data_IF_437094896022
#
_entry.id   IF_437094896022
#
_cell.length_a   1.000
_cell.length_b   1.000
_cell.length_c   1.000
_cell.angle_alpha   90.00
_cell.angle_beta   90.00
_cell.angle_gamma   90.00
#
_symmetry.space_group_name_H-M   'P 1'
#
loop_
_entity.id
_entity.type
_entity.pdbx_description
1 polymer ?
#
# COMPACT_ATOMS: atom_id res chain seq x y z
N UNK A 1 11.32 1.39 -23.58
CA UNK A 1 10.43 -0.14 -23.84
C UNK A 1 9.02 0.47 -23.82
N UNK A 2 8.06 -0.21 -24.63
CA UNK A 2 6.65 -0.12 -24.19
C UNK A 2 5.94 -0.68 -23.33
N UNK A 3 5.46 -0.53 -22.21
CA UNK A 3 4.79 -0.97 -21.10
C UNK A 3 3.47 -1.17 -21.08
N UNK A 4 2.86 -1.80 -20.95
CA UNK A 4 1.62 -1.65 -19.91
C UNK A 4 1.41 -2.30 -18.86
N UNK A 5 0.79 -0.75 -18.09
CA UNK A 5 0.41 -1.04 -17.02
C UNK A 5 -1.40 -1.05 -16.64
N UNK A 6 -1.22 -2.74 -15.90
CA UNK A 6 -2.62 -2.34 -15.64
C UNK A 6 -2.95 -2.46 -14.24
N UNK A 7 -3.53 -1.32 -14.10
CA UNK A 7 -4.01 -1.07 -12.66
C UNK A 7 -5.24 -1.39 -12.11
N UNK A 8 -5.33 -1.87 -10.72
CA UNK A 8 -6.28 -2.47 -9.99
C UNK A 8 -7.89 -1.27 -9.95
N UNK A 9 -6.62 0.12 -9.58
CA UNK A 9 -7.48 1.34 -8.37
C UNK A 9 -6.49 2.10 -9.06
N UNK A 10 -6.79 3.30 -9.76
CA UNK A 10 -6.06 4.82 -9.81
C UNK A 10 -6.82 5.65 -9.34
N UNK A 11 -6.76 6.89 -9.31
CA UNK A 11 -7.37 8.32 -8.95
C UNK A 11 -8.41 8.61 -10.18
N UNK A 12 -9.51 9.03 -9.45
CA UNK A 12 -9.67 10.31 -8.54
C UNK A 12 -10.27 8.87 -6.97
N UNK A 13 -10.10 7.09 -7.51
CA UNK A 13 -10.21 6.67 -6.18
C UNK A 13 -9.12 6.72 -5.34
N UNK A 14 -8.57 7.27 -3.96
CA UNK A 14 -7.34 7.26 -3.54
C UNK A 14 -7.47 6.07 -2.76
N UNK A 15 -6.02 5.53 -2.85
CA UNK A 15 -5.67 4.43 -1.86
C UNK A 15 -4.47 4.42 -2.65
N UNK A 16 -3.30 3.31 -1.09
CA UNK A 16 -1.83 3.02 -1.62
C UNK A 16 -1.58 2.77 -3.17
N UNK A 17 -2.63 2.20 -3.58
CA UNK A 17 -2.34 1.37 -5.15
C UNK A 17 -2.09 2.85 -5.93
N UNK A 18 -3.18 3.54 -5.60
CA UNK A 18 -3.35 4.59 -6.79
C UNK A 18 -2.16 5.88 -7.00
N UNK A 19 -1.53 5.42 -5.11
CA UNK A 19 -0.39 6.69 -5.17
C UNK A 19 0.98 6.03 -5.62
N UNK A 20 1.01 4.51 -5.25
CA UNK A 20 2.00 3.56 -6.14
C UNK A 20 1.95 3.94 -7.54
N UNK A 21 0.97 3.40 -8.25
CA UNK A 21 0.81 3.86 -9.61
C UNK A 21 1.32 4.83 -10.15
N UNK A 22 0.95 5.94 -9.42
CA UNK A 22 1.03 7.79 -10.26
C UNK A 22 2.53 7.66 -9.97
N UNK A 23 3.57 7.11 -8.96
CA UNK A 23 5.01 7.69 -8.81
C UNK A 23 5.51 6.89 -9.84
N UNK A 24 5.04 5.54 -10.19
CA UNK A 24 5.59 4.40 -10.87
C UNK A 24 5.56 4.71 -12.05
N UNK A 25 4.24 5.30 -12.46
CA UNK A 25 4.19 5.79 -14.00
C UNK A 25 5.44 7.25 -14.40
N UNK A 26 4.97 7.91 -13.37
CA UNK A 26 6.31 9.16 -12.86
C UNK A 26 7.72 8.67 -13.25
N UNK A 27 7.69 7.70 -12.87
CA UNK A 27 9.20 7.25 -13.03
C UNK A 27 9.82 6.61 -14.17
N UNK A 28 8.56 5.75 -14.66
CA UNK A 28 8.88 5.39 -16.45
C UNK A 28 8.53 6.07 -17.07
N UNK A 29 7.82 6.82 -17.22
CA UNK A 29 8.15 7.81 -18.38
C UNK A 29 9.34 8.95 -18.32
N UNK A 30 9.60 8.88 -17.22
CA UNK A 30 11.20 9.94 -16.41
C UNK A 30 12.66 9.04 -17.06
N UNK A 31 12.31 7.88 -17.30
CA UNK A 31 12.99 6.73 -17.87
C UNK A 31 12.92 6.84 -19.55
N UNK A 32 12.19 7.31 -20.25
CA UNK A 32 12.19 7.67 -21.37
C UNK A 32 11.40 6.17 -21.77
N UNK A 33 10.54 5.76 -20.94
CA UNK A 33 9.85 4.82 -21.41
C UNK A 33 8.32 5.02 -22.16
N UNK A 34 7.85 4.04 -23.29
CA UNK A 34 6.36 4.51 -24.11
C UNK A 34 5.25 3.71 -22.69
N UNK A 35 4.60 4.47 -22.08
CA UNK A 35 3.59 4.03 -20.96
C UNK A 35 2.60 3.79 -21.31
N UNK A 36 1.40 2.91 -21.43
CA UNK A 36 0.21 2.55 -21.70
C UNK A 36 -0.61 2.48 -20.47
N UNK A 37 -1.29 2.97 -19.40
CA UNK A 37 -2.04 2.39 -18.17
C UNK A 37 -3.22 2.01 -18.89
N UNK A 38 -3.92 0.92 -18.52
CA UNK A 38 -5.30 0.67 -18.49
C UNK A 38 -5.63 0.77 -16.78
N UNK A 39 -6.70 1.52 -16.45
CA UNK A 39 -7.22 1.33 -15.03
C UNK A 39 -9.09 1.19 -14.95
N UNK A 40 -8.85 0.04 -14.03
CA UNK A 40 -10.51 -0.33 -13.42
C UNK A 40 -10.59 0.94 -12.95
N UNK A 41 -12.07 1.41 -12.76
CA UNK A 41 -13.09 2.44 -12.01
C UNK A 41 -14.43 1.69 -11.70
N UNK A 42 -14.61 2.33 -10.69
CA UNK A 42 -16.08 1.91 -10.15
C UNK A 42 -17.03 3.31 -10.47
N UNK A 43 -18.10 3.39 -11.08
CA UNK A 43 -19.52 4.51 -11.67
C UNK A 43 -20.57 4.48 -10.71
N UNK A 44 -20.69 3.12 -10.11
CA UNK A 44 -21.39 3.23 -8.90
C UNK A 44 -21.53 3.67 -7.50
N UNK A 45 -22.76 4.44 -7.35
CA UNK A 45 -22.76 5.24 -5.70
C UNK A 45 -22.01 4.56 -4.75
N UNK A 46 -22.08 3.00 -4.52
CA UNK A 46 -21.32 2.07 -3.53
C UNK A 46 -20.25 2.33 -3.44
N UNK A 47 -19.71 2.05 -5.07
CA UNK A 47 -17.53 2.06 -4.78
C UNK A 47 -17.59 3.55 -4.64
N UNK A 48 -18.13 4.80 -5.23
CA UNK A 48 -17.15 5.74 -4.98
C UNK A 48 -17.72 6.51 -3.47
N UNK A 49 -18.34 5.94 -2.60
CA UNK A 49 -18.52 6.07 -1.07
C UNK A 49 -17.34 6.10 -0.70
N UNK A 50 -16.85 4.86 -1.22
CA UNK A 50 -15.68 3.77 0.04
C UNK A 50 -14.80 4.79 -0.65
N UNK A 51 -14.01 4.48 -1.66
CA UNK A 51 -12.93 5.26 -2.06
C UNK A 51 -12.91 6.34 -3.12
N UNK A 52 -13.78 6.85 -3.53
CA UNK A 52 -14.05 7.36 -4.51
C UNK A 52 -13.96 7.07 -5.79
N UNK A 53 -14.24 7.12 -7.24
CA UNK A 53 -14.52 6.66 -8.45
C UNK A 53 -14.47 7.91 -9.20
N UNK A 54 -14.77 7.15 -10.31
CA UNK A 54 -15.00 7.57 -11.86
C UNK A 54 -13.45 7.29 -12.60
N UNK A 55 -13.41 7.32 -14.03
CA UNK A 55 -12.59 7.45 -15.01
C UNK A 55 -11.13 8.16 -14.64
N UNK A 56 -10.03 7.39 -14.63
CA UNK A 56 -8.56 7.96 -14.36
C UNK A 56 -8.44 9.14 -15.42
N UNK A 57 -8.08 10.00 -14.21
CA UNK A 57 -7.63 11.41 -15.27
C UNK A 57 -6.71 10.73 -15.63
N UNK A 58 -6.11 12.08 -17.32
CA UNK A 58 -5.01 11.76 -18.05
C UNK A 58 -3.56 12.34 -16.70
N UNK A 59 -2.23 11.39 -17.38
CA UNK A 59 -1.49 11.33 -17.14
C UNK A 59 -0.65 11.96 -17.85
N UNK A 60 0.54 12.78 -17.17
CA UNK A 60 1.25 13.55 -18.47
C UNK A 60 2.40 12.48 -18.90
N UNK A 61 2.21 12.37 -20.19
CA UNK A 61 3.74 11.60 -20.61
C UNK A 61 2.96 10.14 -20.96
N UNK A 62 1.49 9.25 -20.59
CA UNK A 62 0.87 8.09 -20.41
C UNK A 62 -0.37 8.34 -21.14
N UNK A 63 -0.27 7.19 -21.42
CA UNK A 63 -1.90 6.79 -22.67
C UNK A 63 -2.60 6.21 -21.66
N UNK A 64 -3.68 6.93 -21.17
CA UNK A 64 -4.16 6.23 -20.16
C UNK A 64 -5.86 5.71 -21.01
N UNK A 65 -6.04 4.48 -20.59
CA UNK A 65 -7.60 4.04 -20.78
C UNK A 65 -8.34 3.40 -19.30
N UNK A 66 -9.53 3.92 -19.07
CA UNK A 66 -10.47 4.00 -18.03
C UNK A 66 -11.30 2.55 -18.84
N UNK A 67 -11.05 1.89 -18.16
CA UNK A 67 -12.23 0.64 -17.81
C UNK A 67 -13.09 0.13 -16.43
N UNK A 68 -14.66 0.89 -17.16
CA UNK A 68 -15.34 0.63 -15.97
C UNK A 68 -15.51 -1.07 -15.76
N UNK A 69 -16.24 -1.35 -14.50
CA UNK A 69 -15.65 -2.32 -13.54
C UNK A 69 -17.07 -3.09 -13.88
N UNK A 70 -18.35 -2.90 -14.92
CA UNK A 70 -19.52 -3.35 -14.99
C UNK A 70 -20.00 -4.88 -14.71
N UNK A 71 -19.06 -5.72 -14.33
CA UNK A 71 -19.53 -7.06 -13.98
C UNK A 71 -19.18 -7.03 -12.65
N UNK A 72 -18.33 -6.69 -12.00
CA UNK A 72 -18.31 -6.17 -10.47
C UNK A 72 -19.51 -5.40 -9.95
N UNK A 73 -19.66 -4.69 -10.40
CA UNK A 73 -20.95 -3.43 -9.97
C UNK A 73 -22.41 -4.25 -10.13
N UNK A 74 -22.11 -5.27 -10.78
CA UNK A 74 -23.43 -5.76 -11.14
C UNK A 74 -24.16 -6.42 -10.60
N UNK A 75 -23.28 -7.41 -10.37
CA UNK A 75 -23.45 -8.75 -9.73
C UNK A 75 -22.22 -9.87 -9.56
N UNK A 76 -21.29 -8.91 -8.89
CA UNK A 76 -19.74 -9.43 -8.69
C UNK A 76 -19.05 -10.41 -9.45
N UNK A 77 -19.51 -9.98 -11.31
CA UNK A 77 -18.77 -11.04 -12.10
C UNK A 77 -17.58 -10.39 -12.32
N UNK A 78 -16.06 -10.96 -11.84
CA UNK A 78 -15.43 -10.69 -12.07
C UNK A 78 -14.72 -11.10 -13.54
N UNK A 79 -15.19 -12.37 -14.04
CA UNK A 79 -14.62 -12.88 -15.07
C UNK A 79 -15.12 -11.87 -16.31
N UNK A 80 -16.23 -11.11 -16.08
CA UNK A 80 -17.01 -10.15 -17.80
C UNK A 80 -15.94 -8.67 -17.56
N UNK A 81 -15.60 -8.95 -16.14
CA UNK A 81 -13.78 -7.65 -16.20
C UNK A 81 -12.84 -8.08 -16.72
N UNK A 82 -12.83 -9.44 -16.00
CA UNK A 82 -11.30 -9.95 -16.74
C UNK A 82 -11.19 -9.85 -18.25
N UNK A 83 -12.29 -10.60 -19.00
CA UNK A 83 -12.25 -10.83 -20.57
C UNK A 83 -12.39 -9.08 -20.99
N UNK A 84 -12.86 -8.30 -20.40
CA UNK A 84 -13.00 -6.89 -20.86
C UNK A 84 -11.69 -6.26 -20.85
N UNK A 85 -10.18 -6.95 -19.92
CA UNK A 85 -9.47 -6.11 -19.71
C UNK A 85 -8.37 -6.69 -20.57
N UNK A 86 -8.56 -8.20 -20.99
CA UNK A 86 -7.96 -8.83 -22.00
C UNK A 86 -8.06 -8.66 -23.46
N UNK A 87 -9.53 -8.09 -23.85
CA UNK A 87 -9.66 -7.37 -25.14
C UNK A 87 -9.11 -6.02 -24.87
N UNK A 88 -9.04 -5.07 -24.05
CA UNK A 88 -8.39 -3.83 -24.13
C UNK A 88 -6.93 -4.06 -24.46
N UNK A 89 -6.18 -4.44 -23.51
CA UNK A 89 -4.62 -5.26 -23.75
C UNK A 89 -4.83 -5.64 -25.47
N UNK A 90 -5.19 -6.43 -25.71
CA UNK A 90 -5.27 -7.06 -27.02
C UNK A 90 -4.73 -5.91 -28.11
N UNK A 91 -6.13 -5.13 -28.39
CA UNK A 91 -6.36 -3.94 -29.14
C UNK A 91 -5.25 -3.14 -29.26
N UNK A 92 -4.57 -2.66 -27.85
CA UNK A 92 -3.91 -2.02 -27.84
C UNK A 92 -2.29 -2.30 -28.24
N UNK A 93 -2.12 -3.89 -28.12
CA UNK A 93 -1.09 -4.14 -28.40
C UNK A 93 -1.17 -4.42 -29.76
N UNK A 94 -2.17 -4.71 -30.23
CA UNK A 94 -2.18 -4.90 -31.93
C UNK A 94 -2.14 -3.26 -32.84
N UNK A 95 -2.84 -1.99 -32.00
CA UNK A 95 -2.21 -0.77 -32.71
C UNK A 95 -0.47 -0.74 -32.42
N UNK A 96 0.01 -1.05 -31.49
CA UNK A 96 1.27 -0.65 -30.89
C UNK A 96 2.09 -1.89 -30.43
N UNK A 97 2.78 -2.47 -30.48
CA UNK A 97 3.14 -3.83 -29.74
C UNK A 97 3.98 -3.39 -28.36
N UNK A 98 3.54 -4.33 -27.50
CA UNK A 98 4.35 -3.88 -25.97
C UNK A 98 5.30 -5.03 -25.93
N UNK A 99 6.44 -4.28 -25.16
CA UNK A 99 7.70 -5.39 -24.72
C UNK A 99 6.98 -6.05 -23.32
N UNK A 100 6.27 -5.48 -22.47
CA UNK A 100 6.32 -5.65 -21.44
C UNK A 100 4.55 -5.50 -20.64
N UNK A 101 3.82 -6.85 -20.15
CA UNK A 101 2.66 -6.32 -19.42
C UNK A 101 2.68 -6.32 -18.01
N UNK A 102 2.69 -5.47 -17.16
CA UNK A 102 2.27 -5.08 -15.52
C UNK A 102 1.27 -5.27 -15.03
N UNK A 103 1.07 -5.71 -14.13
CA UNK A 103 -0.11 -6.12 -13.42
C UNK A 103 0.08 -5.05 -12.10
N UNK A 104 -0.87 -4.51 -11.32
CA UNK A 104 -1.02 -3.88 -10.40
C UNK A 104 -2.05 -4.79 -9.50
N UNK A 105 -1.44 -5.48 -8.40
CA UNK A 105 -2.41 -6.76 -7.93
C UNK A 105 -2.72 -7.85 -8.55
N UNK A 106 -2.39 -9.49 -7.68
CA UNK A 106 -2.45 -10.55 -8.41
C UNK A 106 -3.83 -11.11 -9.04
N UNK A 107 -4.88 -10.54 -8.14
CA UNK A 107 -6.34 -10.85 -8.74
C UNK A 107 -7.30 -9.97 -8.47
N UNK A 108 -8.27 -9.16 -9.50
CA UNK A 108 -8.09 -9.81 -10.97
C UNK A 108 -7.13 -9.21 -11.88
N UNK A 109 -6.33 -8.08 -11.61
CA UNK A 109 -5.82 -7.70 -13.18
C UNK A 109 -4.39 -8.73 -13.20
N UNK A 110 -3.98 -9.51 -12.11
CA UNK A 110 -2.65 -10.51 -12.77
C UNK A 110 -3.35 -11.23 -13.47
N UNK A 111 -4.61 -12.08 -13.23
CA UNK A 111 -5.05 -12.95 -13.92
C UNK A 111 -5.07 -12.33 -14.98
N UNK A 112 -5.67 -11.27 -15.37
CA UNK A 112 -5.79 -10.49 -16.75
C UNK A 112 -4.78 -10.54 -17.50
N UNK A 113 -3.99 -9.85 -16.39
CA UNK A 113 -2.07 -10.07 -17.68
C UNK A 113 -1.60 -11.35 -18.14
N UNK A 114 -1.68 -12.49 -16.72
CA UNK A 114 -1.10 -13.38 -17.46
C UNK A 114 -1.98 -14.16 -18.87
N UNK A 115 -3.68 -13.89 -18.92
CA UNK A 115 -4.18 -14.42 -19.73
C UNK A 115 -3.82 -13.61 -21.17
N UNK A 116 -3.43 -12.40 -21.18
CA UNK A 116 -3.28 -11.53 -21.89
C UNK A 116 -1.78 -11.90 -22.66
N UNK A 117 -0.74 -12.39 -22.04
CA UNK A 117 0.20 -12.81 -22.06
C UNK A 117 0.86 -13.78 -22.22
N UNK A 118 -0.57 -14.83 -22.37
CA UNK A 118 -0.52 -16.31 -22.92
C UNK A 118 -1.18 -15.57 -24.75
N UNK A 119 -1.81 -15.20 -24.89
CA UNK A 119 -2.48 -15.07 -26.23
C UNK A 119 -1.54 -14.13 -26.88
N UNK A 120 -0.91 -13.12 -26.53
CA UNK A 120 0.04 -12.36 -26.89
C UNK A 120 1.57 -12.49 -27.37
N UNK A 121 1.92 -13.27 -26.40
CA UNK A 121 3.56 -13.99 -26.66
C UNK A 121 4.39 -12.79 -25.79
N UNK A 122 3.78 -12.01 -25.21
CA UNK A 122 4.47 -10.93 -24.53
C UNK A 122 4.61 -11.36 -22.73
N UNK A 123 5.98 -10.97 -22.03
CA UNK A 123 6.13 -11.59 -20.80
C UNK A 123 5.35 -10.48 -19.64
N UNK A 124 4.85 -11.01 -18.98
CA UNK A 124 4.32 -10.53 -18.23
C UNK A 124 4.70 -9.96 -15.94
N UNK A 125 4.83 -9.28 -15.69
CA UNK A 125 5.16 -8.84 -14.43
C UNK A 125 4.02 -8.82 -13.60
N UNK A 126 3.63 -8.77 -12.33
CA UNK A 126 2.87 -8.99 -11.60
C UNK A 126 2.92 -8.70 -10.03
N UNK A 127 2.80 -7.42 -9.72
CA UNK A 127 2.80 -6.62 -8.28
C UNK A 127 1.64 -7.47 -6.91
N UNK A 128 2.27 -8.05 -6.26
CA UNK A 128 1.58 -8.66 -5.28
C UNK A 128 1.23 -7.41 -3.71
N UNK A 129 0.34 -6.82 -3.90
CA UNK A 129 0.62 -5.60 -2.96
C UNK A 129 -0.36 -5.69 -1.67
N UNK A 130 -0.50 -6.90 -0.99
CA UNK A 130 -1.11 -7.01 0.09
C UNK A 130 -2.37 -7.59 0.05
N UNK A 131 -3.65 -6.61 -0.30
CA UNK A 131 -5.34 -7.40 -0.29
C UNK A 131 -5.10 -8.50 -0.86
N UNK A 132 -4.23 -8.88 -2.09
CA UNK A 132 -4.69 -9.71 -2.90
C UNK A 132 -3.37 -10.80 -2.40
N UNK A 133 -2.76 -11.23 -1.68
CA UNK A 133 -1.92 -11.92 -1.09
C UNK A 133 -2.19 -12.32 0.30
N UNK A 134 -2.70 -10.94 1.08
CA UNK A 134 -3.74 -11.52 3.06
C UNK A 134 -4.79 -12.17 2.21
N UNK A 135 -6.04 -11.90 1.70
CA UNK A 135 -7.19 -12.09 1.55
C UNK A 135 -8.20 -13.12 0.12
N UNK A 136 -7.50 -12.29 -0.77
CA UNK A 136 -7.83 -12.41 -2.18
C UNK A 136 -7.65 -14.04 -2.80
N UNK A 137 -6.44 -14.36 -2.41
CA UNK A 137 -6.37 -15.74 -2.75
C UNK A 137 -6.59 -17.24 -2.06
N UNK A 138 -7.30 -16.66 -0.33
CA UNK A 138 -7.58 -17.75 0.41
C UNK A 138 -9.59 -17.27 0.35
N UNK A 139 -10.10 -16.32 -0.23
CA UNK A 139 -11.46 -16.35 0.30
C UNK A 139 -12.26 -17.39 -0.38
N UNK A 140 -12.01 -18.17 -2.16
CA UNK A 140 -13.01 -18.73 -2.63
C UNK A 140 -11.80 -19.42 -3.65
N UNK A 141 -12.40 -20.46 -3.87
CA UNK A 141 -11.56 -21.64 -4.89
C UNK A 141 -11.38 -20.74 -6.06
N UNK A 142 -12.05 -20.25 -7.00
CA UNK A 142 -12.13 -19.73 -8.29
C UNK A 142 -10.60 -18.34 -8.15
N UNK A 143 -11.00 -17.87 -6.64
CA UNK A 143 -9.81 -16.78 -6.53
C UNK A 143 -8.66 -17.39 -6.00
N UNK A 144 -8.47 -18.63 -5.88
CA UNK A 144 -7.30 -19.26 -5.06
C UNK A 144 -6.79 -19.89 -6.02
N UNK A 145 -7.80 -20.21 -7.47
CA UNK A 145 -6.55 -21.02 -8.41
C UNK A 145 -6.09 -20.02 -9.02
N UNK A 146 -6.41 -19.19 -9.66
CA UNK A 146 -6.37 -17.76 -10.97
C UNK A 146 -5.08 -17.34 -9.34
N UNK A 147 -4.76 -16.99 -8.08
CA UNK A 147 -3.59 -16.33 -7.60
C UNK A 147 -2.29 -17.55 -7.81
N UNK A 148 -2.53 -18.85 -7.65
CA UNK A 148 -2.52 -19.91 -7.54
C UNK A 148 -1.16 -19.96 -9.03
N UNK A 149 -2.07 -20.15 -10.22
CA UNK A 149 -1.75 -19.63 -11.54
C UNK A 149 -0.86 -18.70 -12.16
N UNK A 150 -1.34 -17.40 -11.44
CA UNK A 150 -0.61 -16.45 -11.32
C UNK A 150 0.71 -16.69 -10.99
N UNK A 151 1.07 -17.33 -9.95
CA UNK A 151 2.26 -17.19 -8.61
C UNK A 151 2.96 -18.17 -9.29
N UNK A 152 2.18 -18.97 -10.35
CA UNK A 152 3.35 -19.96 -10.90
C UNK A 152 3.96 -19.60 -12.46
N UNK A 153 3.12 -18.86 -12.88
CA UNK A 153 3.11 -18.68 -14.01
C UNK A 153 3.57 -17.24 -15.01
N UNK A 154 3.63 -16.36 -13.51
CA UNK A 154 4.05 -14.64 -14.32
C UNK A 154 5.88 -14.98 -14.54
N UNK A 155 5.71 -13.97 -15.61
CA UNK A 155 7.44 -14.05 -15.95
C UNK A 155 8.29 -13.64 -14.79
N UNK A 156 7.83 -12.64 -13.93
CA UNK A 156 8.19 -12.06 -12.68
C UNK A 156 7.12 -11.70 -11.41
N UNK A 157 7.45 -11.98 -10.57
CA UNK A 157 6.62 -11.27 -9.24
C UNK A 157 7.33 -10.77 -8.54
N UNK A 158 6.73 -9.17 -8.26
CA UNK A 158 7.04 -8.38 -7.30
C UNK A 158 6.45 -8.53 -5.97
N UNK A 159 7.00 -8.07 -4.83
CA UNK A 159 6.32 -8.08 -3.20
C UNK A 159 7.26 -7.02 -3.05
N UNK A 160 6.34 -6.31 -1.63
CA UNK A 160 7.24 -5.77 -0.68
C UNK A 160 7.92 -6.18 0.33
N UNK A 161 7.93 -7.52 0.66
CA UNK A 161 9.30 -7.70 1.34
C UNK A 161 8.74 -9.43 1.81
N UNK A 162 10.03 -10.15 2.63
CA UNK A 162 10.32 -10.85 3.20
C UNK A 162 9.39 -11.46 3.94
N UNK A 163 8.91 -10.93 5.09
CA UNK A 163 7.95 -11.40 5.88
C UNK A 163 6.25 -11.40 4.87
N UNK A 164 6.26 -10.83 3.82
CA UNK A 164 5.06 -11.24 3.12
C UNK A 164 5.82 -12.09 2.44
N UNK A 165 6.31 -12.34 1.60
CA UNK A 165 6.32 -13.46 0.76
C UNK A 165 6.18 -15.06 1.97
N UNK A 166 6.84 -14.80 2.94
CA UNK A 166 6.51 -16.01 3.90
C UNK A 166 4.79 -16.22 4.09
N UNK A 167 4.24 -15.05 4.46
CA UNK A 167 2.33 -15.20 4.45
C UNK A 167 1.55 -15.59 2.81
N UNK A 168 2.57 -15.47 1.96
CA UNK A 168 1.57 -15.35 1.01
C UNK A 168 2.12 -16.94 0.46
N UNK A 169 3.55 -17.66 0.60
CA UNK A 169 3.57 -18.85 0.63
C UNK A 169 3.19 -20.03 1.34
N UNK A 170 2.82 -18.88 2.77
CA UNK A 170 1.93 -20.21 3.89
C UNK A 170 0.68 -20.41 3.31
N UNK A 171 0.16 -19.16 2.79
CA UNK A 171 -1.38 -18.99 2.31
C UNK A 171 -1.63 -19.97 0.94
N UNK A 172 -1.11 -19.44 0.18
CA UNK A 172 -1.24 -20.25 -1.15
C UNK A 172 -0.03 -21.73 -1.72
N UNK A 173 0.76 -21.77 -1.11
CA UNK A 173 1.46 -22.95 -1.20
C UNK A 173 2.64 -22.24 -2.69
N UNK A 174 2.84 -21.12 -2.64
CA UNK A 174 3.91 -20.94 -3.88
C UNK A 174 5.44 -21.18 -3.33
N UNK A 175 6.15 -20.91 -4.33
CA UNK A 175 7.44 -20.96 -4.04
C UNK A 175 8.35 -19.84 -3.84
N UNK A 176 8.93 -19.54 -2.51
CA UNK A 176 9.36 -18.46 -2.30
C UNK A 176 10.41 -17.35 -3.21
N UNK A 177 11.34 -18.35 -3.89
CA UNK A 177 12.53 -18.41 -4.98
C UNK A 177 11.62 -17.18 -6.27
N UNK A 178 10.52 -17.76 -5.79
CA UNK A 178 9.59 -16.85 -7.54
C UNK A 178 9.96 -15.46 -7.20
N UNK A 179 9.69 -15.19 -5.95
CA UNK A 179 9.48 -13.57 -5.70
C UNK A 179 10.85 -12.91 -5.83
N UNK A 180 10.69 -11.40 -6.60
CA UNK A 180 11.67 -10.55 -6.13
C UNK A 180 11.12 -9.41 -5.57
N UNK A 181 11.96 -9.62 -4.15
CA UNK A 181 11.83 -8.32 -3.55
C UNK A 181 12.10 -6.62 -4.14
N UNK A 182 10.80 -6.19 -4.38
CA UNK A 182 11.04 -4.89 -4.31
C UNK A 182 9.79 -3.96 -3.58
N UNK A 183 10.60 -3.55 -2.56
CA UNK A 183 9.86 -2.59 -1.25
C UNK A 183 9.25 -1.70 -1.88
N UNK A 184 7.75 -0.97 -1.09
CA UNK A 184 7.38 0.18 -1.00
C UNK A 184 8.00 1.13 -1.08
N UNK A 185 7.55 2.67 -1.87
CA UNK A 185 8.45 3.85 -2.10
C UNK A 185 7.50 4.97 -1.89
N UNK A 186 8.39 5.91 -1.83
CA UNK A 186 7.72 7.33 -0.97
C UNK A 186 8.59 8.18 -1.88
N UNK A 187 7.31 9.32 -2.14
CA UNK A 187 8.48 10.85 -2.50
C UNK A 187 9.16 11.56 -1.38
N UNK A 188 10.06 11.37 -1.71
CA UNK A 188 11.06 12.04 -0.18
C UNK A 188 11.36 13.52 -0.63
N UNK A 189 11.17 14.20 -1.47
CA UNK A 189 11.15 15.51 -1.20
C UNK A 189 10.04 16.15 -1.61
N UNK A 190 8.65 15.63 -1.53
CA UNK A 190 7.26 15.88 -1.12
C UNK A 190 6.85 15.85 0.55
N UNK A 191 8.05 14.67 1.18
CA UNK A 191 7.90 14.68 2.83
C UNK A 191 8.58 15.71 3.38
N UNK A 192 9.70 15.97 2.45
CA UNK A 192 10.71 16.47 3.43
C UNK A 192 10.12 17.86 4.53
N UNK A 193 10.53 18.28 5.76
CA UNK A 193 10.82 18.79 6.29
C UNK A 193 11.78 20.12 5.69
N UNK A 194 11.23 21.56 5.56
CA UNK A 194 11.78 22.44 5.43
C UNK A 194 13.27 22.79 6.07
N UNK A 195 13.72 22.05 7.08
CA UNK A 195 14.91 22.34 8.21
C UNK A 195 16.14 21.63 7.41
N UNK A 196 17.14 21.92 7.43
CA UNK A 196 18.69 21.85 7.14
C UNK A 196 19.02 20.29 7.16
N UNK A 197 18.45 19.49 8.23
CA UNK A 197 18.67 18.23 8.69
C UNK A 197 17.66 17.58 8.21
N UNK A 198 16.67 17.93 7.77
CA UNK A 198 15.37 17.33 7.19
C UNK A 198 14.30 16.89 8.42
N UNK A 199 14.77 17.12 9.76
CA UNK A 199 14.07 16.63 10.73
C UNK A 199 12.94 17.45 11.37
N UNK A 200 12.17 17.00 12.35
CA UNK A 200 11.27 18.06 12.80
C UNK A 200 11.98 19.43 13.71
N UNK A 201 11.56 20.59 13.47
CA UNK A 201 12.22 21.63 13.75
C UNK A 201 12.01 21.64 15.92
N UNK A 202 12.77 22.12 16.82
CA UNK A 202 12.60 21.97 17.82
C UNK A 202 11.40 23.17 18.40
N UNK A 203 10.57 22.69 19.57
CA UNK A 203 9.86 23.55 19.76
C UNK A 203 9.62 23.13 21.51
N UNK A 204 9.04 24.18 22.15
CA UNK A 204 9.10 24.42 23.80
C UNK A 204 7.24 22.95 24.37
N UNK A 205 6.68 23.15 23.26
CA UNK A 205 5.44 22.57 23.47
C UNK A 205 5.65 20.58 23.72
N UNK A 206 4.44 19.78 23.98
CA UNK A 206 4.69 18.92 24.18
C UNK A 206 4.97 18.18 22.82
N UNK A 207 5.03 17.07 23.39
CA UNK A 207 5.68 16.45 21.81
C UNK A 207 4.34 15.54 20.80
N UNK A 208 4.33 16.02 19.86
CA UNK A 208 3.33 15.57 18.87
C UNK A 208 2.64 14.19 18.39
N UNK A 209 2.31 13.50 19.03
CA UNK A 209 2.12 11.99 18.48
C UNK A 209 1.19 12.23 17.04
N UNK A 210 1.14 11.33 16.14
CA UNK A 210 0.59 11.26 14.48
C UNK A 210 0.60 9.64 14.28
N UNK A 211 -1.02 9.52 14.49
CA UNK A 211 -1.45 8.35 13.79
C UNK A 211 -2.46 8.99 11.72
N UNK A 212 -1.92 8.43 10.83
CA UNK A 212 -2.89 8.59 9.87
C UNK A 212 -2.83 7.13 8.69
N UNK A 213 -3.80 7.26 8.47
CA UNK A 213 -4.20 6.44 7.33
C UNK A 213 -6.16 5.06 8.11
N UNK A 214 -5.94 4.70 7.88
CA UNK A 214 -7.62 4.00 7.64
C UNK A 214 -7.63 3.64 9.34
N UNK A 215 -8.46 4.34 9.87
CA UNK A 215 -9.11 4.24 11.18
C UNK A 215 -9.70 2.87 11.59
N UNK A 216 -9.28 1.96 11.44
CA UNK A 216 -9.49 0.82 11.56
C UNK A 216 -8.91 -0.66 12.62
N UNK A 217 -9.61 -0.99 13.65
CA UNK A 217 -8.93 -1.63 14.72
C UNK A 217 -7.64 -2.50 14.01
N UNK A 218 -7.97 -3.38 13.27
CA UNK A 218 -6.96 -4.48 12.48
C UNK A 218 -5.26 -3.06 12.79
N UNK A 219 -5.83 -1.94 12.58
CA UNK A 219 -4.71 -0.52 12.03
C UNK A 219 -4.07 -0.41 13.72
N UNK A 220 -4.81 -0.62 14.82
CA UNK A 220 -4.16 -0.40 16.03
C UNK A 220 -4.70 0.50 16.69
N UNK A 221 -5.96 1.50 15.88
CA UNK A 221 -5.96 2.63 16.71
C UNK A 221 -6.51 3.12 17.88
N UNK A 222 -7.26 1.98 18.24
CA UNK A 222 -7.95 1.51 19.64
C UNK A 222 -6.60 1.46 20.49
N UNK A 223 -5.93 0.71 20.16
CA UNK A 223 -4.48 0.11 21.19
C UNK A 223 -3.27 1.36 21.19
N UNK A 224 -3.53 2.49 20.01
CA UNK A 224 -3.01 3.66 20.42
C UNK A 224 -3.65 4.70 21.62
N UNK A 225 -5.03 4.72 21.26
CA UNK A 225 -5.66 5.29 22.42
C UNK A 225 -5.62 5.04 24.13
N UNK A 226 -5.60 3.67 23.83
CA UNK A 226 -5.56 2.80 25.13
C UNK A 226 -4.30 3.45 25.72
N UNK A 227 -3.31 3.05 25.15
CA UNK A 227 -1.80 3.48 25.55
C UNK A 227 -1.78 4.80 26.08
N UNK A 228 -2.15 6.09 24.87
CA UNK A 228 -2.20 7.44 25.57
C UNK A 228 -2.70 7.70 26.97
N UNK A 229 -3.95 6.22 27.32
CA UNK A 229 -4.54 6.43 28.65
C UNK A 229 -3.41 6.24 29.78
N UNK A 230 -2.49 5.48 29.31
CA UNK A 230 -1.80 4.95 30.00
C UNK A 230 -0.52 5.94 30.44
N UNK A 231 0.04 6.92 29.32
CA UNK A 231 1.14 7.53 29.05
C UNK A 231 0.68 9.16 30.07
N UNK A 232 -0.79 9.35 29.89
CA UNK A 232 -1.16 10.50 30.77
C UNK A 232 -1.24 10.04 32.25
N UNK A 233 -1.49 8.94 32.72
CA UNK A 233 -1.62 8.50 33.44
C UNK A 233 -0.19 8.53 34.85
N UNK A 234 0.44 8.36 33.55
CA UNK A 234 2.26 8.35 34.57
C UNK A 234 2.50 9.91 34.19
N UNK A 235 1.90 11.19 33.56
CA UNK A 235 2.04 12.28 33.44
C UNK A 235 3.29 12.40 32.35
N UNK A 236 2.95 11.98 31.31
CA UNK A 236 3.88 12.37 30.45
C UNK A 236 3.28 13.35 29.25
N UNK A 237 3.52 14.43 29.41
CA UNK A 237 3.03 15.34 28.37
C UNK A 237 3.09 14.96 26.68
N UNK A 238 1.67 14.86 26.29
CA UNK A 238 1.95 14.82 24.74
C UNK A 238 0.63 15.58 24.27
N UNK A 239 0.75 15.68 22.63
CA UNK A 239 -0.55 15.87 21.91
C UNK A 239 -0.63 15.32 20.87
N UNK A 240 -1.77 14.63 20.63
CA UNK A 240 -1.81 13.21 19.41
C UNK A 240 -2.77 13.65 18.40
N UNK A 241 -2.91 13.48 17.07
CA UNK A 241 -3.47 13.78 15.89
C UNK A 241 -3.56 12.20 15.30
N UNK A 242 -5.28 12.20 15.25
CA UNK A 242 -5.28 10.94 14.40
C UNK A 242 -5.81 11.45 12.88
N UNK A 243 -5.68 11.35 11.90
CA UNK A 243 -5.83 11.60 10.63
C UNK A 243 -6.68 10.22 9.81
N UNK A 244 -7.53 10.09 9.01
CA UNK A 244 -7.86 9.47 8.41
C UNK A 244 -9.56 8.87 8.67
N UNK A 245 -10.18 8.18 7.74
CA UNK A 245 -11.71 7.58 8.05
C UNK A 245 -11.50 5.90 7.91
N UNK A 246 -12.78 5.35 8.07
CA UNK A 246 -12.90 3.93 8.41
C UNK A 246 -13.95 3.46 9.46
N UNK A 247 -13.53 2.07 9.50
CA UNK A 247 -15.22 1.63 10.13
C UNK A 247 -15.37 2.07 11.69
N UNK A 248 -13.55 2.26 11.91
CA UNK A 248 -13.84 2.66 13.91
C UNK A 248 -13.57 3.91 14.35
N UNK A 249 -13.99 4.99 13.40
CA UNK A 249 -13.71 5.73 14.22
C UNK A 249 -14.63 6.75 15.07
N UNK A 250 -15.81 6.44 14.94
CA UNK A 250 -16.77 6.02 15.91
C UNK A 250 -16.58 5.52 17.36
N UNK A 251 -16.07 4.17 16.90
CA UNK A 251 -15.55 3.80 18.51
C UNK A 251 -14.23 4.43 18.77
N UNK A 252 -13.41 4.81 18.07
CA UNK A 252 -12.32 5.59 18.69
C UNK A 252 -12.67 6.96 18.99
N UNK A 253 -13.80 7.50 18.85
CA UNK A 253 -13.93 8.68 19.76
C UNK A 253 -14.47 8.48 20.62
N UNK A 254 -15.45 7.67 20.86
CA UNK A 254 -15.88 6.86 21.90
C UNK A 254 -15.09 6.74 23.17
N UNK A 255 -14.26 5.38 22.76
CA UNK A 255 -12.91 5.27 23.30
C UNK A 255 -12.14 6.57 24.15
N UNK A 256 -11.62 7.66 23.30
CA UNK A 256 -11.12 8.92 23.85
C UNK A 256 -12.18 9.61 24.83
N UNK A 257 -13.25 9.43 25.11
CA UNK A 257 -14.18 10.21 25.45
C UNK A 257 -14.43 9.58 26.82
N UNK A 258 -14.32 8.26 26.88
CA UNK A 258 -14.81 6.99 28.12
C UNK A 258 -13.13 7.09 28.63
N UNK A 259 -12.35 7.91 27.95
CA UNK A 259 -11.00 7.81 28.94
C UNK A 259 -10.85 8.78 29.25
N UNK A 260 -11.92 10.01 29.43
CA UNK A 260 -11.61 11.71 29.48
C UNK A 260 -10.66 12.34 28.77
N UNK A 261 -9.93 11.81 27.80
CA UNK A 261 -9.41 12.72 26.69
C UNK A 261 -10.42 14.32 25.83
N UNK A 262 -9.42 15.39 26.21
CA UNK A 262 -9.75 17.10 25.83
C UNK A 262 -9.70 16.63 24.08
N UNK A 263 -10.42 17.01 23.45
CA UNK A 263 -9.88 17.67 21.92
C UNK A 263 -8.51 18.27 21.27
N UNK A 264 -8.16 19.01 23.07
CA UNK A 264 -6.17 19.24 23.02
C UNK A 264 -5.86 18.17 23.06
N UNK A 265 -5.83 17.12 23.80
CA UNK A 265 -4.75 15.79 24.08
C UNK A 265 -5.07 15.29 23.10
N UNK A 266 -6.14 14.89 22.17
CA UNK A 266 -6.25 13.95 20.93
C UNK A 266 -7.51 14.60 19.96
N UNK A 267 -6.90 15.38 18.92
CA UNK A 267 -7.98 15.61 17.80
C UNK A 267 -7.87 14.52 16.41
N UNK A 268 -9.14 14.68 16.45
CA UNK A 268 -9.42 13.58 15.48
C UNK A 268 -9.69 14.29 13.77
N UNK A 269 -8.89 14.56 12.74
CA UNK A 269 -8.97 15.79 11.72
C UNK A 269 -9.76 14.73 10.51
N UNK A 270 -10.39 13.59 10.75
CA UNK A 270 -10.73 12.99 9.51
C UNK A 270 -9.99 12.61 8.33
N UNK A 271 -10.59 13.19 6.77
CA UNK A 271 -10.26 12.63 6.02
C UNK A 271 -9.29 13.53 5.76
N UNK A 272 -7.69 13.36 4.92
CA UNK A 272 -7.56 14.34 4.68
C UNK A 272 -6.85 14.36 2.70
N UNK A 273 -7.09 15.58 2.24
CA UNK A 273 -6.72 15.86 0.67
C UNK A 273 -5.32 15.54 0.86
N UNK A 274 -5.56 14.60 -0.10
CA UNK A 274 -4.03 13.57 -0.73
C UNK A 274 -2.91 14.83 -1.40
N UNK A 275 -3.15 15.81 -1.52
CA UNK A 275 -1.90 17.40 -1.28
C UNK A 275 -1.75 17.78 -0.26
N UNK A 276 -2.59 17.77 0.71
CA UNK A 276 -2.25 18.63 2.51
C UNK A 276 -1.60 17.38 3.29
N UNK A 277 -1.59 15.58 2.71
CA UNK A 277 -0.88 14.68 3.67
C UNK A 277 0.30 15.18 4.21
N UNK A 278 1.84 15.76 3.70
CA UNK A 278 2.55 16.02 3.68
C UNK A 278 2.47 16.76 5.12
N UNK A 279 1.78 18.00 4.73
CA UNK A 279 1.76 18.91 5.87
C UNK A 279 0.95 18.71 7.45
N UNK A 280 0.17 17.42 7.37
CA UNK A 280 0.15 16.70 8.64
C UNK A 280 1.40 16.10 8.89
N UNK A 281 2.13 15.58 8.21
CA UNK A 281 3.26 15.05 8.84
C UNK A 281 4.15 15.78 9.71
N UNK A 282 4.88 17.30 8.77
CA UNK A 282 5.83 18.46 8.94
C UNK A 282 5.05 18.66 10.55
N UNK A 283 3.71 18.77 10.93
CA UNK A 283 3.38 19.13 12.18
C UNK A 283 3.64 17.75 13.24
N UNK A 284 3.84 17.40 12.93
CA UNK A 284 4.18 15.88 14.29
C UNK A 284 5.87 15.78 14.62
N UNK A 285 6.40 14.67 15.51
CA UNK A 285 7.59 14.88 16.14
C UNK A 285 7.61 13.17 15.46
N UNK A 286 6.85 12.27 16.12
CA UNK A 286 6.63 10.54 16.23
C UNK A 286 5.70 10.08 15.61
N UNK A 287 5.48 9.09 14.55
CA UNK A 287 4.41 8.65 13.97
C UNK A 287 4.14 7.19 14.64
N UNK A 288 3.19 7.60 14.45
CA UNK A 288 2.74 5.75 15.71
C UNK A 288 1.45 4.90 14.86
N UNK A 289 2.12 4.05 14.34
CA UNK A 289 1.36 3.05 13.44
C UNK A 289 1.20 1.22 14.16
N UNK A 290 0.71 1.55 15.21
CA UNK A 290 0.44 -0.25 15.70
C UNK A 290 -0.46 -1.14 15.37
N UNK A 291 -0.22 -1.15 13.84
CA UNK A 291 -0.64 -1.87 12.77
C UNK A 291 -0.55 -3.67 13.01
N UNK A 292 -1.26 -4.20 12.61
CA UNK A 292 -1.61 -5.75 12.89
C UNK A 292 -1.02 -6.43 11.78
N UNK A 293 -1.34 -6.05 10.34
CA UNK A 293 -0.15 -6.44 9.18
C UNK A 293 -0.64 -5.26 7.76
N UNK A 294 0.62 -5.02 7.49
CA UNK A 294 0.26 -4.28 6.28
C UNK A 294 1.25 -5.58 4.58
N UNK A 295 0.93 -5.30 3.83
CA UNK A 295 1.67 -5.62 2.60
C UNK A 295 3.28 -5.19 2.45
N UNK A 296 3.28 -3.87 2.70
CA UNK A 296 4.03 -3.15 2.77
C UNK A 296 3.41 -1.46 3.57
N UNK A 297 4.13 -1.15 4.11
CA UNK A 297 3.60 0.48 5.17
C UNK A 297 3.99 1.93 4.50
N UNK A 298 2.96 2.14 3.44
CA UNK A 298 3.60 3.50 3.05
C UNK A 298 3.57 4.42 4.23
N UNK A 299 2.83 4.40 5.05
CA UNK A 299 2.52 5.71 5.88
C UNK A 299 3.65 5.61 7.02
N UNK A 300 4.35 4.29 7.30
CA UNK A 300 6.07 4.51 7.80
C UNK A 300 6.88 4.83 7.00
N UNK A 301 7.02 4.69 5.67
CA UNK A 301 8.22 5.22 4.44
C UNK A 301 7.66 7.15 4.68
N UNK A 302 6.42 7.18 4.66
CA UNK A 302 5.89 8.88 4.57
C UNK A 302 6.06 8.97 5.56
N UNK A 303 6.17 9.02 7.04
CA UNK A 303 6.81 9.17 8.32
C UNK A 303 8.23 9.45 8.39
N UNK A 304 9.41 8.26 7.84
CA UNK A 304 10.60 8.06 8.01
C UNK A 304 11.06 9.14 6.94
N UNK A 305 10.30 9.71 5.50
CA UNK A 305 10.70 10.90 4.57
C UNK A 305 10.41 12.22 5.57
N UNK A 306 9.40 12.16 6.35
CA UNK A 306 9.57 13.08 6.80
C UNK A 306 9.81 13.54 8.13
N UNK A 307 11.25 12.77 8.80
CA UNK A 307 12.17 13.00 9.55
C UNK A 307 11.41 12.44 10.94
N UNK A 308 10.66 11.63 10.82
CA UNK A 308 9.67 11.56 12.14
C UNK A 308 10.38 10.18 13.15
N UNK A 309 10.36 10.44 13.69
CA UNK A 309 10.50 9.41 14.77
C UNK A 309 9.41 8.03 14.78
N UNK A 310 9.33 7.07 14.37
CA UNK A 310 8.53 5.87 14.10
C UNK A 310 8.56 4.81 15.50
N UNK A 311 7.02 4.74 15.80
CA UNK A 311 6.56 3.79 16.48
C UNK A 311 5.55 2.64 15.70
N UNK A 312 5.50 1.36 15.86
CA UNK A 312 5.29 0.20 15.38
C UNK A 312 4.75 -0.49 15.81
N UNK A 313 4.33 -1.94 15.20
CA UNK A 313 4.45 -3.28 15.67
C UNK A 313 5.40 -4.40 15.17
N UNK A 314 5.45 -5.32 15.45
CA UNK A 314 6.43 -6.67 15.17
C UNK A 314 4.76 -7.22 13.86
N UNK A 315 4.90 -6.64 12.62
CA UNK A 315 3.80 -7.10 12.01
C UNK A 315 4.25 -7.33 10.40
N UNK A 316 3.71 -8.05 9.26
CA UNK A 316 4.15 -8.58 8.67
C UNK A 316 3.81 -7.14 7.64
N UNK A 317 5.41 -6.86 6.93
CA UNK A 317 5.17 -5.77 6.20
C UNK A 317 5.73 -4.49 6.95
N UNK A 318 5.83 -4.33 8.41
CA UNK A 318 6.66 -3.18 8.99
C UNK A 318 8.07 -3.77 9.02
N UNK A 319 8.08 -5.02 9.98
CA UNK A 319 9.50 -5.39 10.11
C UNK A 319 10.31 -6.27 9.12
N UNK A 320 9.87 -5.27 7.61
CA UNK A 320 10.57 -5.60 6.37
C UNK A 320 11.36 -4.23 6.36
N UNK A 321 10.62 -2.83 6.72
CA UNK A 321 11.28 -1.64 6.66
C UNK A 321 11.59 -0.92 8.08
N UNK A 322 11.38 -1.37 9.19
CA UNK A 322 11.58 -1.26 10.62
C UNK A 322 12.50 -2.37 11.49
N UNK A 323 13.02 -1.83 12.46
CA UNK A 323 13.91 -2.68 12.81
C UNK A 323 14.41 -1.95 14.63
N UNK A 324 13.65 -3.04 15.75
CA UNK A 324 13.43 -2.39 16.92
C UNK A 324 15.01 -1.60 16.76
N UNK A 325 14.74 -0.48 17.68
CA UNK A 325 16.05 0.12 18.51
C UNK A 325 16.81 0.54 17.50
N UNK A 326 17.00 0.58 16.07
CA UNK A 326 17.86 0.98 14.82
C UNK A 326 16.88 1.99 13.97
N UNK A 327 16.17 2.22 13.97
CA UNK A 327 15.14 3.16 12.84
C UNK A 327 13.64 2.83 13.24
N UNK A 328 13.29 2.56 14.21
CA UNK A 328 11.68 2.94 14.61
C UNK A 328 12.15 2.12 16.71
N UNK A 329 10.96 1.72 16.83
CA UNK A 329 10.40 0.89 18.37
C UNK A 329 9.39 0.51 18.00
N UNK A 330 9.45 -1.12 17.96
CA UNK A 330 8.57 -2.09 17.60
C UNK A 330 8.25 -2.86 18.94
N UNK A 331 6.79 -2.95 19.01
CA UNK A 331 6.59 -4.23 20.04
C UNK A 331 5.23 -4.75 19.14
N UNK A 332 4.71 -6.05 19.59
CA UNK A 332 4.00 -6.93 19.44
C UNK A 332 2.53 -6.36 19.61
N UNK A 333 1.96 -6.69 18.53
CA UNK A 333 0.44 -6.20 18.21
C UNK A 333 -0.21 -6.58 19.19
N UNK A 334 -0.76 -5.59 20.10
CA UNK A 334 -1.97 -6.02 21.04
C UNK A 334 -1.49 -5.56 21.69
N UNK A 335 -0.04 -5.21 22.58
CA UNK A 335 0.57 -4.90 24.14
C UNK A 335 0.59 -3.74 24.34
N UNK A 336 -0.64 -3.72 24.80
CA UNK A 336 -0.73 -1.82 24.94
C UNK A 336 0.24 -1.48 25.76
N UNK A 337 0.57 -2.19 27.04
CA UNK A 337 1.67 -1.73 28.21
C UNK A 337 2.60 -1.66 27.42
N UNK A 338 3.26 -2.28 26.50
CA UNK A 338 4.65 -2.20 25.75
C UNK A 338 4.69 -1.34 25.12
N UNK A 339 3.58 -0.80 24.24
CA UNK A 339 3.06 0.09 23.23
C UNK A 339 3.28 1.55 23.85
N UNK A 340 2.91 1.57 25.01
CA UNK A 340 2.59 3.00 26.22
C UNK A 340 4.33 3.15 27.01
N UNK A 341 5.04 1.85 27.38
CA UNK A 341 6.29 2.18 27.19
C UNK A 341 7.29 2.46 26.58
N UNK A 342 7.04 1.95 24.62
CA UNK A 342 7.83 3.26 24.03
C UNK A 342 7.17 4.48 24.05
N UNK A 343 5.94 4.48 23.51
CA UNK A 343 6.05 5.72 23.46
C UNK A 343 6.40 6.71 24.47
N UNK A 344 6.24 6.05 25.73
CA UNK A 344 6.81 7.06 27.05
C UNK A 344 8.21 7.48 27.19
N UNK A 345 8.72 6.33 26.69
CA UNK A 345 10.76 6.37 25.92
C UNK A 345 11.02 7.24 24.95
N UNK A 346 10.30 7.33 23.44
CA UNK A 346 10.10 8.21 22.27
C UNK A 346 10.04 9.55 22.93
N UNK A 347 8.61 9.79 24.08
CA UNK A 347 8.31 10.91 24.19
C UNK A 347 9.76 11.76 25.25
N UNK A 348 9.94 10.88 26.36
CA UNK A 348 10.91 11.87 27.19
C UNK A 348 12.16 11.33 27.00
N UNK A 349 12.92 10.97 25.55
CA UNK A 349 14.29 10.71 26.01
C UNK A 349 14.11 11.83 23.89
N UNK A 350 14.84 12.49 24.18
CA UNK A 350 14.84 13.60 22.72
C UNK A 350 16.07 12.78 22.55
N UNK A 351 16.83 12.71 22.36
CA UNK A 351 18.30 12.33 22.05
C UNK A 351 18.39 10.37 21.50
N UNK A 352 17.10 9.57 21.94
CA UNK A 352 16.53 8.46 21.47
C UNK A 352 15.44 8.91 19.75
N UNK A 353 15.25 9.75 20.31
CA UNK A 353 13.25 9.96 19.01
C UNK A 353 14.51 10.76 17.85
N UNK A 354 15.40 11.41 18.33
CA UNK A 354 16.00 11.97 16.70
C UNK A 354 17.10 10.83 16.40
N UNK A 355 17.54 9.98 17.10
CA UNK A 355 18.86 8.80 16.58
C UNK A 355 17.62 8.14 15.63
N UNK A 356 16.63 7.67 16.27
CA UNK A 356 15.81 6.68 15.16
C UNK A 356 15.47 7.41 14.10
N UNK A 357 14.69 8.87 14.36
CA UNK A 357 14.60 9.67 13.25
C UNK A 357 15.39 9.88 11.70
N UNK A 358 16.87 9.93 12.80
CA UNK A 358 17.88 10.49 11.57
C UNK A 358 18.05 8.69 10.94
N UNK A 359 18.15 7.96 11.39
CA UNK A 359 18.56 6.80 11.39
C UNK A 359 17.40 5.99 10.03
N UNK A 360 16.27 6.40 10.00
CA UNK A 360 14.74 6.19 9.51
C UNK A 360 14.49 6.77 8.31
N UNK A 361 15.23 8.20 8.40
CA UNK A 361 15.16 9.10 7.25
C UNK A 361 16.23 8.63 6.02
N UNK A 362 17.47 8.80 6.82
CA UNK A 362 18.61 8.31 6.00
C UNK A 362 18.65 7.06 5.43
N UNK A 363 17.75 5.41 5.31
CA UNK A 363 17.45 4.76 5.40
C UNK A 363 16.39 5.21 3.82
N UNK A 364 15.06 5.61 4.32
CA UNK A 364 14.29 5.90 3.43
C UNK A 364 14.90 6.80 2.22
N UNK A 365 15.90 7.34 1.90
CA UNK A 365 16.57 8.57 0.94
C UNK A 365 17.21 7.38 0.30
N UNK A 366 17.59 6.60 1.01
CA UNK A 366 18.44 5.37 0.01
C UNK A 366 17.99 4.16 -0.79
N UNK A 367 16.97 3.45 -0.04
CA UNK A 367 16.77 2.40 -0.31
C UNK A 367 14.74 2.45 -0.71
N UNK A 368 14.29 3.71 -0.10
CA UNK A 368 12.62 3.37 -0.20
C UNK A 368 12.20 4.74 -1.05
N UNK A 369 13.10 5.60 -1.69
CA UNK A 369 12.72 6.49 -2.81
C UNK A 369 12.24 6.16 -3.93
N UNK A 370 11.66 6.71 -4.71
CA UNK A 370 10.46 6.17 -5.92
C UNK A 370 11.91 6.20 -7.29
N UNK A 371 12.54 6.89 -7.13
CA UNK A 371 14.16 6.86 -8.13
C UNK A 371 14.70 5.57 -7.55
N UNK A 372 14.88 5.11 -6.40
CA UNK A 372 15.71 3.61 -6.36
C UNK A 372 14.68 2.68 -6.44
N UNK A 373 13.72 2.56 -6.16
CA UNK A 373 12.54 1.09 -6.40
C UNK A 373 12.44 1.26 -7.78
N UNK A 374 12.26 2.75 -8.61
CA UNK A 374 12.38 2.65 -9.73
C UNK A 374 13.40 1.78 -11.02
N UNK A 375 14.27 2.30 -10.13
CA UNK A 375 15.58 1.44 -10.95
C UNK A 375 15.42 -0.34 -10.92
N UNK A 376 14.54 -0.52 -9.89
CA UNK A 376 14.74 -2.08 -9.08
C UNK A 376 13.78 -2.82 -10.07
N UNK A 377 12.26 -1.61 -10.22
CA UNK A 377 11.34 -2.57 -11.59
C UNK A 377 11.95 -2.50 -12.77
N UNK A 378 12.62 -1.30 -12.73
CA UNK A 378 13.12 -1.25 -14.46
C UNK A 378 14.12 -2.31 -14.81
N UNK A 379 14.88 -2.79 -13.77
CA UNK A 379 16.00 -3.98 -13.52
C UNK A 379 15.08 -5.57 -14.15
N UNK A 380 14.01 -5.47 -13.48
CA UNK A 380 13.25 -6.55 -13.88
C UNK A 380 12.75 -6.60 -14.73
N UNK A 381 11.74 -5.63 -15.48
CA UNK A 381 11.73 -5.27 -16.59
C UNK A 381 12.71 -5.63 -18.38
N UNK A 382 13.52 -5.13 -17.45
CA UNK A 382 15.11 -5.85 -18.48
C UNK A 382 15.50 -6.80 -18.51
N UNK A 383 15.44 -8.17 -17.61
CA UNK A 383 15.79 -8.92 -17.56
C UNK A 383 14.35 -10.13 -18.38
N UNK A 384 13.34 -9.63 -17.73
CA UNK A 384 12.01 -10.55 -18.34
C UNK A 384 11.48 -10.16 -19.64
N UNK A 385 11.99 -9.30 -20.27
CA UNK A 385 11.54 -8.38 -21.88
C UNK A 385 12.09 -9.24 -22.87
N UNK A 386 12.81 -10.37 -22.68
CA UNK A 386 12.83 -11.19 -23.83
C UNK A 386 12.54 -12.98 -23.62
N UNK A 387 12.03 -13.21 -22.30
CA UNK A 387 11.45 -14.24 -22.11
C UNK A 387 9.83 -14.65 -22.93
N UNK A 388 9.93 -15.82 -22.94
CA UNK A 388 8.32 -16.18 -23.31
C UNK A 388 7.88 -16.39 -22.37
N UNK A 389 6.20 -15.77 -22.29
CA UNK A 389 5.21 -15.89 -20.84
C UNK A 389 5.25 -17.54 -20.92
N UNK A 390 4.61 -18.05 -20.18
CA UNK A 390 4.03 -19.62 -19.71
C UNK A 390 2.81 -19.76 -20.89
N UNK A 391 2.77 -20.34 -21.44
CA UNK A 391 1.57 -21.03 -22.40
C UNK A 391 0.58 -22.75 -21.41
N UNK A 392 1.47 -23.07 -20.82
CA UNK A 392 1.01 -24.47 -20.18
C UNK A 392 0.03 -24.64 -18.98
N UNK A 393 -0.66 -23.37 -18.35
CA UNK A 393 -1.68 -23.38 -17.52
C UNK A 393 -2.93 -23.59 -17.85
N UNK A 394 -3.96 -23.62 -16.71
CA UNK A 394 -5.37 -23.51 -16.93
C UNK A 394 -5.96 -22.42 -16.88
N UNK A 395 -6.71 -22.33 -17.90
CA UNK A 395 -7.39 -20.90 -17.76
C UNK A 395 -8.70 -20.73 -17.53
N UNK A 396 -9.45 -22.23 -17.09
CA UNK A 396 -11.08 -22.64 -16.50
C UNK A 396 -10.77 -23.10 -14.85
N UNK A 397 -11.13 -21.47 -14.80
CA UNK A 397 -11.63 -21.45 -13.23
C UNK A 397 -12.84 -22.33 -12.66
N UNK A 398 -12.29 -22.89 -11.44
CA UNK A 398 -13.58 -23.49 -10.90
C UNK A 398 -14.70 -22.36 -10.52
N UNK A 399 -16.15 -22.63 -10.88
CA UNK A 399 -17.18 -21.64 -9.84
C UNK A 399 -17.22 -21.64 -8.54
N UNK A 400 -17.30 -20.77 -7.95
CA UNK A 400 -17.59 -20.43 -6.52
C UNK A 400 -18.48 -19.35 -6.24
N UNK A 401 -19.96 -19.91 -5.86
CA UNK A 401 -20.70 -18.76 -5.78
C UNK A 401 -20.66 -18.45 -4.56
N UNK A 402 -20.07 -18.89 -3.85
CA UNK A 402 -20.00 -18.57 -1.86
C UNK A 402 -18.84 -17.27 -1.99
N UNK A 403 -18.82 -16.75 -2.61
CA UNK A 403 -17.04 -16.10 -2.50
C UNK A 403 -17.64 -14.57 -2.01
N UNK A 404 -17.33 -14.32 -1.26
CA UNK A 404 -17.40 -13.01 0.09
C UNK A 404 -17.45 -11.92 -1.26
N UNK A 405 -16.23 -11.93 -2.15
CA UNK A 405 -15.48 -10.55 -2.96
C UNK A 405 -17.15 -10.42 -4.01
N UNK A 406 -17.63 -11.68 -4.25
CA UNK A 406 -18.86 -11.62 -4.75
C UNK A 406 -19.89 -10.78 -4.53
N UNK A 407 -20.27 -11.10 -3.31
CA UNK A 407 -21.40 -10.76 -2.49
C UNK A 407 -20.95 -8.79 -2.56
N UNK A 408 -20.16 -8.80 -2.11
CA UNK A 408 -19.38 -7.51 -1.87
C UNK A 408 -17.99 -7.32 -2.23
N UNK A 409 -18.40 -6.38 -3.55
CA UNK A 409 -16.80 -6.12 -4.62
C UNK A 409 -16.46 -5.20 -4.57
N UNK A 410 -16.72 -4.55 -3.87
CA UNK A 410 -16.11 -3.08 -3.14
C UNK A 410 -14.78 -3.62 -2.09
N UNK A 411 -14.69 -4.38 -1.85
CA UNK A 411 -14.16 -5.24 -0.78
C UNK A 411 -12.57 -5.59 -0.75
N UNK A 412 -12.12 -5.97 -2.26
CA UNK A 412 -11.40 -6.18 -3.59
C UNK A 412 -10.84 -5.03 -3.94
#
# INVERSE_FOLDING_TARGET
MRILFLSRRYFPAISGMSVYAQNLLRELVGAGHDVTMISQYRGDAFGTRVYGGGPPPPVPGVRVIGLEQLGEQTSGDFERDIATMVDAIAREHARNPFDILHAQYGYPTGWAVLLAARKLGVPSVVSIQGGDGHWVGSCCETHRVAMCEVLAHANALLIGGASFVDEVCERLGSDPARFTIVPGAVDTDRFAQGTSDGLPAPHDGPVRLFYHGRVDRRKGVLDFIEALAILRAQGTPFAATISGIGPDVDPAKALAAERAFSERAIAFTGYAEYGSVPDLYRRADVFVSPTYAEGFSNTILEAMAAGLAVVSCHAVGVSDCLRDGENGLLVNPGDIPALAGALTRIVTDTALRRDLAEAGLEECRRVYSWSAVGRQIMGVYERVRHERPATDFSVDLPEDPTCRFRAEPHLL
#
